data_IF_314070726252
#
_entry.id   IF_314070726252
#
_cell.length_a   1.000
_cell.length_b   1.000
_cell.length_c   1.000
_cell.angle_alpha   90.00
_cell.angle_beta   90.00
_cell.angle_gamma   90.00
#
_symmetry.space_group_name_H-M   'P 1'
#
loop_
_entity.id
_entity.type
_entity.pdbx_description
1 polymer ?
#
# COMPACT_ATOMS: atom_id res chain seq x y z
N UNK A 1 -6.02 -48.15 19.87
CA UNK A 1 -6.48 -48.66 21.29
C UNK A 1 -7.22 -47.85 21.18
N UNK A 2 -8.99 -48.10 21.62
CA UNK A 2 -9.83 -47.44 22.18
C UNK A 2 -10.28 -47.48 23.47
N UNK A 3 -10.45 -47.55 24.39
CA UNK A 3 -10.54 -47.39 26.19
C UNK A 3 -12.04 -46.96 26.09
N UNK A 4 -12.83 -48.01 26.09
CA UNK A 4 -14.49 -47.73 25.95
C UNK A 4 -14.67 -47.86 27.92
N UNK A 5 -14.93 -46.17 28.26
CA UNK A 5 -14.86 -45.94 29.66
C UNK A 5 -16.51 -46.56 29.76
N UNK A 6 -17.11 -47.47 30.49
CA UNK A 6 -18.51 -47.88 30.82
C UNK A 6 -18.60 -46.81 31.65
N UNK A 7 -19.59 -45.60 31.56
CA UNK A 7 -20.45 -45.19 32.25
C UNK A 7 -21.70 -45.73 32.70
N UNK A 8 -22.27 -45.15 33.62
CA UNK A 8 -23.36 -45.40 34.55
C UNK A 8 -24.66 -45.93 33.70
N UNK A 9 -24.58 -47.21 33.97
CA UNK A 9 -25.88 -47.52 33.22
C UNK A 9 -27.18 -48.21 34.15
N UNK A 10 -28.30 -46.84 34.67
CA UNK A 10 -29.46 -46.92 35.08
C UNK A 10 -30.43 -47.70 34.06
N UNK A 11 -30.78 -49.02 34.92
CA UNK A 11 -31.48 -50.02 34.28
C UNK A 11 -32.44 -49.60 35.37
N UNK A 12 -33.90 -49.21 34.60
CA UNK A 12 -35.48 -48.99 34.60
C UNK A 12 -36.05 -50.17 33.94
N UNK A 13 -36.15 -51.03 34.53
CA UNK A 13 -36.28 -52.86 33.90
C UNK A 13 -37.67 -53.11 34.21
N UNK A 14 -38.52 -53.08 33.04
CA UNK A 14 -40.04 -53.66 32.70
C UNK A 14 -39.59 -54.76 32.28
N UNK A 15 -39.90 -55.91 32.85
CA UNK A 15 -40.01 -57.35 32.85
C UNK A 15 -41.45 -58.04 32.14
N UNK A 16 -41.41 -58.48 31.33
CA UNK A 16 -42.77 -58.94 30.83
C UNK A 16 -42.42 -60.78 30.22
N UNK A 17 -42.38 -61.55 31.39
CA UNK A 17 -42.42 -63.11 30.95
C UNK A 17 -43.57 -63.73 30.11
N UNK A 18 -43.22 -64.39 29.01
CA UNK A 18 -43.85 -64.92 28.05
C UNK A 18 -43.59 -66.38 28.40
N UNK A 19 -44.61 -67.30 28.43
CA UNK A 19 -44.80 -68.90 28.31
C UNK A 19 -43.59 -69.54 28.12
N UNK A 20 -42.31 -70.44 28.47
CA UNK A 20 -41.61 -70.39 28.42
C UNK A 20 -40.03 -69.93 28.73
N UNK A 21 -39.96 -69.18 29.77
CA UNK A 21 -39.16 -68.76 30.43
C UNK A 21 -38.07 -67.61 29.89
N UNK A 22 -38.44 -66.96 28.32
CA UNK A 22 -38.08 -65.70 27.84
C UNK A 22 -37.92 -64.54 28.44
N UNK A 23 -37.46 -63.69 28.70
CA UNK A 23 -37.83 -62.72 29.25
C UNK A 23 -37.58 -61.38 28.35
N UNK A 24 -38.45 -60.67 27.61
CA UNK A 24 -38.25 -59.47 27.18
C UNK A 24 -37.65 -57.95 28.65
N UNK A 25 -36.61 -57.51 28.31
CA UNK A 25 -36.37 -56.20 28.55
C UNK A 25 -36.15 -54.78 28.20
N UNK A 26 -36.36 -53.48 28.25
CA UNK A 26 -36.27 -52.25 27.78
C UNK A 26 -34.76 -52.03 28.22
N UNK A 27 -33.66 -51.94 27.92
CA UNK A 27 -32.40 -51.20 27.63
C UNK A 27 -32.19 -49.59 27.21
N UNK A 28 -31.83 -48.63 27.91
CA UNK A 28 -31.75 -47.50 27.58
C UNK A 28 -29.93 -47.34 27.75
N UNK A 29 -29.63 -46.71 26.60
CA UNK A 29 -28.08 -46.45 26.74
C UNK A 29 -28.09 -44.91 26.19
N UNK A 30 -27.14 -44.43 26.66
CA UNK A 30 -26.65 -42.98 26.56
C UNK A 30 -25.32 -43.00 25.92
N UNK A 31 -25.62 -42.29 24.38
CA UNK A 31 -24.66 -42.12 23.63
C UNK A 31 -24.01 -40.87 23.20
N UNK A 32 -23.07 -40.51 23.19
CA UNK A 32 -22.44 -39.38 22.86
C UNK A 32 -22.39 -39.00 21.44
N UNK A 33 -23.05 -37.74 20.81
CA UNK A 33 -22.99 -37.17 19.56
C UNK A 33 -21.73 -36.29 19.29
N UNK A 34 -20.66 -36.57 18.37
CA UNK A 34 -19.50 -35.78 18.36
C UNK A 34 -20.11 -34.75 17.55
N UNK A 35 -19.12 -33.28 17.22
CA UNK A 35 -19.45 -32.49 16.58
C UNK A 35 -18.64 -32.19 15.22
N UNK A 36 -19.13 -31.50 14.85
CA UNK A 36 -18.72 -30.94 13.37
C UNK A 36 -17.62 -29.72 13.90
N UNK A 37 -16.74 -29.81 13.10
CA UNK A 37 -15.42 -28.27 13.23
C UNK A 37 -15.90 -27.39 11.81
N UNK A 38 -16.44 -26.40 11.75
CA UNK A 38 -16.72 -25.90 10.71
C UNK A 38 -15.11 -24.22 10.63
N UNK A 39 -14.79 -24.42 9.74
CA UNK A 39 -14.15 -23.32 9.10
C UNK A 39 -14.87 -21.93 8.32
N UNK A 40 -14.12 -20.84 8.61
CA UNK A 40 -14.63 -19.39 7.86
C UNK A 40 -13.30 -18.58 8.07
N UNK A 41 -13.04 -18.09 6.70
CA UNK A 41 -12.50 -16.91 6.16
C UNK A 41 -12.89 -15.76 7.47
N UNK A 42 -11.93 -15.25 7.54
CA UNK A 42 -12.08 -13.65 8.02
C UNK A 42 -10.75 -12.87 7.92
N UNK A 43 -11.19 -11.52 7.28
CA UNK A 43 -10.31 -10.59 6.97
C UNK A 43 -9.70 -9.95 8.74
N UNK A 44 -10.56 -10.07 9.95
CA UNK A 44 -10.15 -9.69 10.95
C UNK A 44 -8.77 -10.30 11.30
N UNK A 45 -7.92 -10.62 10.81
CA UNK A 45 -6.61 -12.15 11.33
C UNK A 45 -5.79 -12.23 10.69
N UNK A 46 -4.43 -11.96 10.99
CA UNK A 46 -3.40 -12.16 10.07
C UNK A 46 -3.56 -13.52 9.47
N UNK A 47 -3.13 -13.49 8.34
CA UNK A 47 -3.25 -14.95 7.32
C UNK A 47 -2.44 -16.01 8.23
N UNK A 48 -2.71 -17.31 7.70
CA UNK A 48 -2.47 -18.12 8.55
C UNK A 48 -2.79 -18.25 10.09
N UNK A 49 -2.67 -17.21 11.03
CA UNK A 49 -3.03 -17.02 12.22
C UNK A 49 -5.22 -17.81 12.27
N UNK A 50 -5.38 -18.32 13.26
CA UNK A 50 -6.54 -19.11 13.75
C UNK A 50 -7.23 -18.93 15.00
N UNK A 51 -8.53 -18.86 15.09
CA UNK A 51 -8.79 -18.30 16.38
C UNK A 51 -10.46 -19.09 16.61
N UNK A 52 -10.54 -19.73 17.86
CA UNK A 52 -11.88 -20.49 18.12
C UNK A 52 -12.93 -19.84 18.78
N UNK A 53 -14.01 -19.22 17.60
CA UNK A 53 -14.95 -18.52 17.47
C UNK A 53 -16.02 -19.21 18.67
N UNK A 54 -16.26 -20.18 18.58
CA UNK A 54 -17.47 -20.91 19.04
C UNK A 54 -16.77 -22.20 19.16
N UNK A 55 -16.71 -22.67 21.04
CA UNK A 55 -16.12 -23.87 21.39
C UNK A 55 -17.16 -25.25 20.49
N UNK A 56 -17.04 -26.24 20.26
CA UNK A 56 -18.00 -27.54 20.40
C UNK A 56 -18.57 -27.92 21.04
N UNK A 57 -19.20 -28.26 21.31
CA UNK A 57 -20.02 -29.25 22.33
C UNK A 57 -20.84 -30.50 22.16
N UNK A 58 -20.16 -31.62 22.38
CA UNK A 58 -21.04 -32.89 22.21
C UNK A 58 -22.27 -33.14 22.29
N UNK A 59 -23.09 -33.30 21.66
CA UNK A 59 -25.04 -34.13 21.57
C UNK A 59 -24.60 -35.12 22.69
N UNK A 60 -25.95 -35.54 23.38
CA UNK A 60 -26.18 -36.65 23.53
C UNK A 60 -27.68 -37.28 23.46
N UNK A 61 -27.79 -38.74 22.98
CA UNK A 61 -28.78 -39.29 22.66
C UNK A 61 -28.81 -40.63 23.66
N UNK A 62 -30.51 -40.76 23.78
CA UNK A 62 -30.23 -42.22 24.04
C UNK A 62 -30.88 -43.08 23.27
N UNK A 63 -30.74 -44.28 23.38
CA UNK A 63 -30.73 -45.23 22.34
C UNK A 63 -31.60 -46.41 23.43
N UNK A 64 -32.53 -47.18 22.78
CA UNK A 64 -33.48 -47.91 23.18
C UNK A 64 -33.31 -49.58 23.01
N UNK A 65 -32.83 -49.77 23.51
CA UNK A 65 -32.56 -51.62 22.80
C UNK A 65 -34.11 -52.44 23.23
N UNK A 66 -34.43 -53.46 23.06
CA UNK A 66 -35.48 -54.42 23.24
C UNK A 66 -34.36 -55.36 23.46
N UNK A 67 -34.35 -56.35 24.51
CA UNK A 67 -33.63 -57.33 24.96
C UNK A 67 -34.26 -58.79 25.00
N UNK A 68 -33.80 -59.34 24.43
CA UNK A 68 -34.81 -60.83 24.72
C UNK A 68 -33.93 -61.90 25.47
N UNK A 69 -33.67 -62.30 26.78
CA UNK A 69 -33.06 -63.40 27.12
C UNK A 69 -34.19 -64.61 27.44
N UNK A 70 -33.42 -65.81 27.17
CA UNK A 70 -33.22 -66.97 27.71
C UNK A 70 -32.60 -67.88 28.77
N UNK A 71 -33.73 -68.19 29.47
CA UNK A 71 -32.28 -68.70 31.00
C UNK A 71 -31.43 -67.36 31.54
N UNK A 72 -31.80 -66.16 31.24
CA UNK A 72 -30.89 -65.18 32.22
C UNK A 72 -29.79 -64.91 31.05
N UNK A 73 -29.90 -66.18 30.20
CA UNK A 73 -28.77 -65.06 28.90
C UNK A 73 -29.39 -64.64 27.77
N UNK A 74 -28.22 -63.51 27.43
CA UNK A 74 -28.63 -62.79 26.11
C UNK A 74 -28.94 -63.13 25.02
N UNK A 75 -30.06 -64.00 24.29
CA UNK A 75 -30.54 -64.04 23.07
C UNK A 75 -30.36 -63.21 21.90
N UNK A 76 -30.90 -62.02 22.02
CA UNK A 76 -30.96 -60.61 21.01
C UNK A 76 -31.22 -59.71 21.55
N UNK A 77 -30.56 -58.31 20.55
CA UNK A 77 -30.44 -56.98 20.63
C UNK A 77 -31.18 -56.27 20.06
N UNK A 78 -32.25 -55.88 19.72
CA UNK A 78 -32.87 -55.27 18.80
C UNK A 78 -33.03 -53.36 18.58
N UNK A 79 -32.39 -52.72 18.44
CA UNK A 79 -33.02 -50.87 18.37
C UNK A 79 -34.46 -50.94 18.27
N UNK A 80 -34.72 -50.13 18.96
CA UNK A 80 -36.26 -50.04 18.82
C UNK A 80 -36.30 -48.18 18.50
N UNK A 81 -35.71 -47.47 19.23
CA UNK A 81 -35.63 -45.75 18.97
C UNK A 81 -34.62 -45.45 19.72
N UNK A 82 -34.77 -44.14 19.27
CA UNK A 82 -33.27 -42.90 19.49
C UNK A 82 -33.94 -41.96 20.23
N UNK A 83 -33.59 -41.29 21.35
CA UNK A 83 -34.46 -40.27 21.61
C UNK A 83 -32.96 -38.95 21.60
N UNK A 84 -33.47 -37.77 21.12
CA UNK A 84 -32.04 -36.93 21.37
C UNK A 84 -32.12 -35.98 22.70
N UNK A 85 -31.39 -35.82 23.32
CA UNK A 85 -31.27 -35.16 24.77
C UNK A 85 -30.61 -33.74 24.57
N UNK A 86 -29.53 -34.01 24.32
CA UNK A 86 -29.18 -32.30 23.73
C UNK A 86 -28.00 -32.51 22.41
N UNK A 87 -28.86 -31.47 21.68
CA UNK A 87 -27.81 -31.49 20.43
C UNK A 87 -26.39 -31.52 20.52
N UNK A 88 -25.48 -31.45 19.47
CA UNK A 88 -23.83 -31.32 19.39
C UNK A 88 -24.22 -29.83 18.86
N UNK A 89 -23.23 -29.21 19.22
CA UNK A 89 -22.63 -27.41 18.84
C UNK A 89 -21.60 -27.29 18.10
N UNK A 90 -21.57 -27.29 16.79
CA UNK A 90 -20.57 -26.91 16.01
C UNK A 90 -19.28 -26.09 16.95
N UNK A 91 -17.80 -26.62 16.78
CA UNK A 91 -16.74 -26.11 16.56
C UNK A 91 -16.63 -25.12 15.42
N UNK A 92 -16.66 -23.63 15.82
CA UNK A 92 -16.16 -22.68 14.95
C UNK A 92 -15.48 -22.08 15.08
N UNK A 93 -14.37 -22.20 13.87
CA UNK A 93 -12.76 -22.11 14.03
C UNK A 93 -12.74 -20.92 12.95
N UNK A 94 -12.56 -19.70 13.17
CA UNK A 94 -12.09 -18.58 11.93
C UNK A 94 -10.74 -18.45 11.38
N UNK A 95 -10.56 -18.44 10.36
CA UNK A 95 -8.68 -18.45 9.45
C UNK A 95 -8.47 -17.40 9.15
N UNK A 96 -7.60 -16.49 9.79
CA UNK A 96 -6.81 -15.37 9.44
C UNK A 96 -6.76 -15.68 7.85
N UNK A 97 -7.08 -14.37 6.57
CA UNK A 97 -6.67 -14.09 5.41
C UNK A 97 -6.14 -12.35 5.19
N UNK A 98 -5.94 -11.79 5.75
CA UNK A 98 -5.40 -10.41 5.76
C UNK A 98 -3.91 -10.65 5.75
N UNK A 99 -3.08 -9.88 4.57
CA UNK A 99 -2.45 -10.06 4.38
C UNK A 99 -1.44 -8.90 4.45
N UNK A 100 -0.15 -8.19 4.78
CA UNK A 100 0.91 -7.42 4.42
C UNK A 100 0.70 -7.06 2.62
N UNK A 101 0.79 -6.00 1.98
CA UNK A 101 1.46 -6.10 0.76
C UNK A 101 2.07 -4.52 0.23
N UNK A 102 3.07 -4.78 -0.29
CA UNK A 102 4.45 -3.55 -0.10
C UNK A 102 4.22 -3.52 -2.02
N UNK A 103 3.57 -1.80 -2.08
CA UNK A 103 3.79 -1.41 -3.48
C UNK A 103 4.58 -0.44 -3.66
N UNK A 104 6.01 -0.03 -4.44
CA UNK A 104 6.53 0.76 -5.02
C UNK A 104 6.18 1.15 -5.95
N UNK A 105 6.04 2.82 -5.52
CA UNK A 105 5.87 4.06 -6.95
C UNK A 105 6.93 5.06 -6.94
N UNK A 106 6.81 5.37 -8.65
CA UNK A 106 8.08 6.40 -8.62
C UNK A 106 7.62 7.49 -8.19
N UNK A 107 8.65 8.53 -7.15
CA UNK A 107 8.05 10.44 -7.10
C UNK A 107 8.49 10.71 -8.41
N UNK A 108 7.97 11.46 -8.76
CA UNK A 108 8.37 12.65 -10.34
C UNK A 108 9.01 13.43 -9.63
N UNK A 109 10.68 13.87 -10.76
CA UNK A 109 11.40 15.22 -10.46
C UNK A 109 10.64 16.72 -10.61
N UNK A 110 10.91 17.63 -9.79
CA UNK A 110 10.33 18.97 -10.60
C UNK A 110 11.51 19.24 -11.41
N UNK A 111 11.54 20.69 -11.95
CA UNK A 111 12.56 21.59 -13.00
C UNK A 111 11.85 22.13 -12.27
N UNK A 112 13.70 23.17 -12.09
CA UNK A 112 14.18 24.58 -11.30
C UNK A 112 14.50 25.09 -12.19
N UNK A 113 14.00 26.67 -12.61
CA UNK A 113 14.78 27.21 -13.91
C UNK A 113 15.77 28.60 -13.03
N UNK A 114 16.57 28.42 -13.20
CA UNK A 114 17.83 30.09 -12.75
C UNK A 114 18.00 30.55 -14.45
N UNK A 115 18.28 32.00 -13.81
CA UNK A 115 18.40 33.44 -14.75
C UNK A 115 19.21 33.52 -14.40
N UNK A 116 20.25 33.68 -15.82
CA UNK A 116 21.97 34.26 -15.62
C UNK A 116 22.03 35.12 -16.65
N UNK A 117 22.11 36.34 -15.99
CA UNK A 117 22.13 37.56 -16.71
C UNK A 117 23.46 38.01 -17.28
N UNK A 118 24.37 37.30 -16.88
CA UNK A 118 26.19 37.04 -18.25
C UNK A 118 25.92 35.80 -19.17
N UNK A 119 24.96 34.86 -19.09
CA UNK A 119 24.56 33.67 -20.36
C UNK A 119 23.77 34.47 -21.51
N UNK A 120 24.12 34.79 -22.37
CA UNK A 120 23.41 35.10 -23.57
C UNK A 120 21.83 34.67 -23.59
N UNK A 121 20.53 35.24 -23.78
CA UNK A 121 19.43 35.08 -24.26
C UNK A 121 19.46 34.16 -25.03
N UNK A 122 18.85 32.95 -24.89
CA UNK A 122 18.26 31.90 -26.26
C UNK A 122 19.33 30.72 -25.96
N UNK A 123 20.32 30.98 -24.95
CA UNK A 123 21.04 30.17 -24.47
C UNK A 123 20.53 29.46 -23.24
N UNK A 124 20.81 27.95 -23.22
CA UNK A 124 20.31 27.47 -21.56
C UNK A 124 21.19 26.04 -21.50
N UNK A 125 21.53 25.54 -20.46
CA UNK A 125 22.00 24.20 -20.05
C UNK A 125 21.81 23.67 -18.62
N UNK A 126 21.74 22.23 -18.67
CA UNK A 126 21.56 21.66 -17.52
C UNK A 126 22.58 21.18 -15.99
N UNK A 127 22.43 22.19 -15.55
CA UNK A 127 23.28 22.62 -14.41
C UNK A 127 23.45 21.31 -13.64
N UNK A 128 21.93 20.56 -13.51
CA UNK A 128 21.63 19.76 -12.51
C UNK A 128 20.65 18.84 -13.60
N UNK A 129 20.56 17.58 -13.19
CA UNK A 129 20.05 16.45 -14.16
C UNK A 129 18.82 15.89 -13.28
N UNK A 130 17.76 15.77 -13.63
CA UNK A 130 16.76 15.79 -12.71
C UNK A 130 16.60 14.38 -12.58
N UNK A 131 16.30 13.43 -11.47
CA UNK A 131 16.12 11.96 -11.51
C UNK A 131 14.80 11.58 -10.13
N UNK A 132 14.06 10.75 -10.82
CA UNK A 132 12.77 10.10 -10.15
C UNK A 132 12.74 9.74 -8.66
N UNK A 133 12.45 9.98 -7.48
CA UNK A 133 12.56 9.78 -6.32
C UNK A 133 11.67 8.08 -6.48
N UNK A 134 11.64 7.35 -5.35
CA UNK A 134 11.32 6.23 -5.05
C UNK A 134 10.36 6.44 -3.62
N UNK A 135 8.94 5.85 -3.65
CA UNK A 135 8.21 5.48 -2.25
C UNK A 135 7.62 3.88 -2.20
N UNK A 136 8.06 3.75 -0.87
CA UNK A 136 7.22 2.06 -0.66
C UNK A 136 6.01 2.60 -0.36
N UNK A 137 4.52 2.11 -0.41
CA UNK A 137 3.83 2.26 -0.27
C UNK A 137 3.02 0.43 0.74
N UNK A 138 2.63 0.39 1.93
CA UNK A 138 2.24 -0.58 2.76
C UNK A 138 0.63 -0.87 3.12
N UNK A 139 -0.05 -1.82 2.29
CA UNK A 139 -1.33 -1.78 2.72
C UNK A 139 -1.38 -3.09 3.28
N UNK A 140 -2.47 -2.76 3.80
CA UNK A 140 -3.19 -4.37 4.81
C UNK A 140 -4.60 -4.68 3.54
N UNK A 141 -4.32 -5.77 3.09
CA UNK A 141 -5.56 -6.72 2.21
C UNK A 141 -5.92 -7.55 2.81
N UNK A 142 -7.47 -7.41 2.97
CA UNK A 142 -8.01 -8.60 3.36
C UNK A 142 -8.73 -9.72 1.91
N UNK A 143 -8.31 -10.91 2.25
CA UNK A 143 -9.06 -11.98 0.96
C UNK A 143 -10.10 -12.75 1.78
N UNK A 144 -10.96 -12.81 0.87
CA UNK A 144 -12.23 -14.18 1.31
C UNK A 144 -12.51 -14.89 -0.35
N UNK A 145 -12.12 -16.31 0.07
CA UNK A 145 -12.10 -17.28 -1.17
C UNK A 145 -11.26 -16.68 -2.59
N UNK A 146 -10.07 -16.19 -2.23
CA UNK A 146 -9.01 -15.61 -3.21
C UNK A 146 -9.85 -14.46 -3.87
N UNK A 147 -10.11 -13.83 -3.14
CA UNK A 147 -10.74 -12.61 -4.05
C UNK A 147 -10.62 -11.11 -2.51
N UNK A 148 -10.13 -10.53 -3.41
CA UNK A 148 -9.75 -8.94 -2.52
C UNK A 148 -11.18 -8.25 -2.06
N UNK A 149 -11.33 -7.85 -0.51
CA UNK A 149 -12.26 -8.07 -0.24
C UNK A 149 -12.13 -6.59 0.65
N UNK A 150 -11.25 -6.43 0.69
CA UNK A 150 -10.79 -4.74 1.33
C UNK A 150 -9.20 -4.56 1.46
N UNK A 151 -8.81 -3.29 1.26
CA UNK A 151 -7.85 -2.85 0.69
C UNK A 151 -7.76 -1.45 1.77
N UNK A 152 -6.35 -1.56 2.77
CA UNK A 152 -6.50 0.00 3.52
C UNK A 152 -4.91 0.34 3.59
N UNK A 153 -4.59 1.65 2.93
CA UNK A 153 -3.16 2.48 3.49
C UNK A 153 -3.23 2.25 4.66
N UNK A 154 -1.98 1.67 5.28
CA UNK A 154 -1.28 2.03 6.56
C UNK A 154 -0.03 2.88 6.67
N UNK A 155 1.04 2.75 5.41
CA UNK A 155 2.12 3.76 5.69
C UNK A 155 2.60 3.47 4.09
N UNK A 156 3.50 5.26 4.30
CA UNK A 156 3.86 4.96 2.91
C UNK A 156 5.42 5.96 3.52
N UNK A 157 6.69 5.35 2.81
CA UNK A 157 7.85 5.59 3.29
C UNK A 157 8.73 6.04 1.70
N UNK A 158 8.90 7.29 1.85
CA UNK A 158 10.29 7.81 0.58
C UNK A 158 11.30 6.89 1.15
N UNK A 159 11.38 5.66 -0.24
CA UNK A 159 13.06 5.61 0.19
C UNK A 159 14.09 6.21 -0.80
N UNK A 160 14.00 6.77 -1.57
CA UNK A 160 15.03 7.73 -2.69
C UNK A 160 14.15 8.81 -3.16
N UNK A 161 14.81 10.21 -2.15
CA UNK A 161 14.29 11.46 -2.48
C UNK A 161 14.32 11.91 -4.10
N UNK A 162 13.19 12.47 -4.76
CA UNK A 162 13.39 12.50 -6.21
C UNK A 162 14.28 14.23 -6.15
N UNK A 163 15.26 13.98 -7.04
CA UNK A 163 16.59 15.45 -7.69
C UNK A 163 15.86 16.16 -8.69
N UNK A 164 15.56 17.30 -7.96
CA UNK A 164 15.26 18.30 -9.01
C UNK A 164 15.93 18.34 -10.27
N UNK A 165 15.95 18.92 -11.32
CA UNK A 165 16.47 19.22 -12.85
C UNK A 165 16.68 20.63 -12.29
N UNK A 166 17.62 21.26 -12.51
CA UNK A 166 18.03 22.32 -12.57
C UNK A 166 18.33 23.05 -14.06
N UNK A 167 17.81 23.79 -14.80
CA UNK A 167 18.36 24.48 -16.07
C UNK A 167 18.83 25.94 -15.38
N UNK A 168 19.50 26.04 -16.35
CA UNK A 168 20.22 27.77 -16.41
C UNK A 168 19.50 28.01 -17.47
N UNK A 169 19.13 29.42 -18.24
CA UNK A 169 18.62 29.97 -19.22
C UNK A 169 19.14 31.73 -18.90
N UNK A 170 20.11 31.84 -20.20
CA UNK A 170 20.23 32.81 -19.99
C UNK A 170 19.52 34.14 -20.75
N UNK A 171 19.74 35.69 -19.71
CA UNK A 171 18.90 36.56 -20.27
C UNK A 171 19.27 37.96 -20.33
N UNK A 172 20.72 37.98 -20.59
CA UNK A 172 21.84 38.32 -21.35
C UNK A 172 21.01 38.99 -22.47
N UNK A 173 20.51 40.57 -22.70
CA UNK A 173 20.32 40.92 -23.73
C UNK A 173 21.42 42.09 -24.39
N UNK A 174 21.47 41.84 -25.89
CA UNK A 174 22.37 43.03 -26.63
C UNK A 174 22.61 44.19 -26.12
N UNK A 175 22.77 45.56 -26.03
CA UNK A 175 22.75 46.38 -26.37
C UNK A 175 21.25 47.06 -27.02
N UNK A 176 20.84 47.94 -26.38
CA UNK A 176 19.40 47.97 -26.83
C UNK A 176 19.82 48.88 -27.80
N UNK A 177 18.57 49.61 -28.47
CA UNK A 177 18.55 51.04 -29.96
C UNK A 177 19.10 51.90 -29.16
N UNK A 178 18.49 51.97 -27.97
CA UNK A 178 18.69 53.52 -27.03
C UNK A 178 19.99 53.56 -26.72
N UNK A 179 21.15 52.79 -26.62
CA UNK A 179 22.23 52.27 -25.83
C UNK A 179 22.93 52.58 -27.07
N UNK A 180 22.52 51.79 -28.12
CA UNK A 180 23.28 51.68 -29.68
C UNK A 180 23.46 52.81 -30.71
N UNK A 181 22.40 53.84 -30.37
CA UNK A 181 22.34 55.46 -30.60
C UNK A 181 23.21 56.43 -29.76
N UNK A 182 22.87 56.04 -28.68
CA UNK A 182 23.61 56.97 -27.61
C UNK A 182 25.46 56.77 -27.71
N UNK A 183 25.74 55.65 -27.85
CA UNK A 183 26.99 55.06 -28.42
C UNK A 183 27.65 55.50 -29.77
N UNK A 184 26.34 55.73 -30.31
CA UNK A 184 26.80 55.99 -32.13
C UNK A 184 27.13 57.91 -31.98
N UNK A 185 25.91 58.42 -31.06
CA UNK A 185 26.38 59.93 -30.81
C UNK A 185 27.24 60.27 -30.33
N UNK A 186 27.72 59.55 -29.50
CA UNK A 186 28.54 59.78 -28.07
C UNK A 186 30.48 59.59 -29.24
N UNK A 187 30.50 58.90 -30.56
CA UNK A 187 30.99 58.88 -31.12
C UNK A 187 31.00 59.95 -32.39
N UNK A 188 30.25 60.03 -32.84
CA UNK A 188 29.90 61.58 -33.86
C UNK A 188 29.83 62.77 -33.00
N UNK A 189 30.18 63.25 -31.40
CA UNK A 189 30.38 64.15 -30.57
C UNK A 189 32.28 64.34 -31.04
N UNK A 190 32.62 62.98 -30.53
CA UNK A 190 34.36 63.16 -30.32
C UNK A 190 34.95 63.14 -31.33
N UNK A 191 34.03 63.19 -32.42
CA UNK A 191 35.24 63.48 -33.87
C UNK A 191 34.28 64.88 -34.11
N UNK A 192 33.11 65.08 -34.00
CA UNK A 192 33.40 66.97 -34.29
C UNK A 192 33.84 67.30 -33.56
N UNK A 193 34.16 67.37 -32.42
CA UNK A 193 35.29 67.48 -31.26
C UNK A 193 36.94 67.71 -31.86
N UNK A 194 37.40 66.86 -32.31
CA UNK A 194 38.81 66.10 -33.15
C UNK A 194 38.69 67.41 -34.51
N UNK A 195 37.59 67.38 -35.13
CA UNK A 195 37.76 68.18 -36.53
C UNK A 195 37.89 70.01 -36.02
N UNK A 196 36.35 70.48 -34.77
CA UNK A 196 36.83 71.78 -35.05
C UNK A 196 38.35 72.07 -33.83
N UNK A 197 38.90 70.92 -33.07
CA UNK A 197 40.66 71.11 -32.72
C UNK A 197 41.37 71.44 -34.02
N UNK A 198 41.11 70.65 -34.69
CA UNK A 198 42.14 70.93 -36.25
C UNK A 198 41.99 72.20 -37.00
N UNK A 199 40.72 71.76 -37.06
CA UNK A 199 40.37 73.44 -38.03
C UNK A 199 41.04 74.63 -36.83
N UNK A 200 40.63 75.17 -35.88
CA UNK A 200 41.02 75.97 -34.93
C UNK A 200 42.81 75.94 -34.92
N UNK A 201 43.28 74.54 -35.04
CA UNK A 201 44.76 74.55 -34.97
C UNK A 201 45.57 75.03 -36.44
N UNK A 202 44.44 74.53 -37.53
CA UNK A 202 44.95 75.47 -38.84
C UNK A 202 44.59 76.63 -39.17
N UNK A 203 43.58 77.23 -38.41
CA UNK A 203 43.07 78.81 -38.59
C UNK A 203 44.62 79.75 -37.41
N UNK A 204 44.75 78.92 -36.76
CA UNK A 204 45.76 79.31 -35.84
C UNK A 204 46.95 79.70 -36.43
N UNK A 205 47.69 78.50 -37.09
CA UNK A 205 49.00 78.06 -37.91
C UNK A 205 48.71 79.22 -39.10
N UNK A 206 47.54 79.89 -40.01
CA UNK A 206 47.17 79.98 -40.86
C UNK A 206 47.05 81.70 -40.31
N UNK A 207 46.84 82.34 -39.46
CA UNK A 207 46.95 83.50 -38.75
C UNK A 207 48.51 83.87 -38.38
N UNK A 208 49.09 82.99 -38.11
CA UNK A 208 50.67 82.56 -37.22
C UNK A 208 51.14 83.36 -38.84
N UNK A 209 51.64 82.28 -39.50
CA UNK A 209 51.66 82.79 -41.34
C UNK A 209 51.49 84.05 -41.47
N UNK A 210 50.14 84.31 -42.12
CA UNK A 210 49.69 86.06 -42.42
C UNK A 210 50.17 86.57 -41.63
N UNK A 211 50.99 86.83 -40.41
CA UNK A 211 51.70 87.42 -39.22
C UNK A 211 52.92 87.88 -39.74
N UNK A 212 54.08 86.77 -40.77
CA UNK A 212 54.88 86.57 -40.80
C UNK A 212 55.33 87.09 -41.98
N UNK A 213 54.23 87.33 -43.17
CA UNK A 213 54.24 88.34 -44.15
C UNK A 213 54.20 89.64 -44.17
N UNK A 214 53.24 89.68 -43.03
CA UNK A 214 53.55 91.29 -43.16
C UNK A 214 54.73 91.72 -42.04
N UNK A 215 55.62 91.09 -41.72
CA UNK A 215 56.76 91.71 -41.07
C UNK A 215 57.59 91.69 -42.18
N UNK A 216 58.21 91.42 -43.52
CA UNK A 216 59.10 91.49 -44.46
C UNK A 216 59.14 92.72 -44.85
N UNK A 217 59.95 93.73 -44.90
CA UNK A 217 60.02 95.32 -45.30
C UNK A 217 59.89 95.23 -46.78
#
# INVERSE_FOLDING_TARGET
>A
MKKYLLTGVLISLFIFAGCAGETTSVRKIKKTLGYRIISRETTSLPDGESVVKQKGRRGEKLVFYKITSLGGRVKSRKFMKSRLIRPARARIVLIGTQKQEEVEEDIPFTTSNIYDASLAKGKSWVKQNGKAGKKIKLFTVGYLKNLEVSRTSLSETITISPITKIVVIGTKTGPTEAEIRARARAELDRRIQRIKDENDRRLQEARDRAGQYQAQP
#
